data_IF_083562932417
#
_entry.id   IF_083562932417
#
_cell.length_a   1.000
_cell.length_b   1.000
_cell.length_c   1.000
_cell.angle_alpha   90.00
_cell.angle_beta   90.00
_cell.angle_gamma   90.00
#
_symmetry.space_group_name_H-M   'P 1'
#
loop_
_entity.id
_entity.type
_entity.pdbx_description
1 polymer ?
#
# COMPACT_ATOMS: atom_id res chain seq x y z
N UNK A 1 -4.79 21.87 -5.90
CA UNK A 1 -5.37 20.65 -6.23
C UNK A 1 -5.45 20.86 -7.63
N UNK A 2 -5.32 19.40 -8.69
CA UNK A 2 -5.41 19.74 -10.26
C UNK A 2 -7.19 19.54 -9.91
N UNK A 3 -7.65 20.52 -10.98
CA UNK A 3 -9.37 20.73 -11.16
C UNK A 3 -9.70 18.89 -10.89
N UNK A 4 -8.94 17.93 -11.93
CA UNK A 4 -9.43 16.61 -12.41
C UNK A 4 -9.62 15.93 -10.57
N UNK A 5 -8.53 15.79 -9.89
CA UNK A 5 -9.29 14.93 -8.88
C UNK A 5 -10.23 15.68 -7.86
N UNK A 6 -10.83 16.78 -8.23
CA UNK A 6 -11.61 17.70 -7.73
C UNK A 6 -12.76 16.73 -7.91
N UNK A 7 -12.82 16.96 -9.65
CA UNK A 7 -14.39 16.46 -10.31
C UNK A 7 -13.98 14.99 -9.81
N UNK A 8 -13.31 14.39 -9.97
CA UNK A 8 -13.41 12.64 -9.99
C UNK A 8 -13.79 12.54 -8.45
N UNK A 9 -13.79 13.39 -7.55
CA UNK A 9 -14.02 12.51 -6.53
C UNK A 9 -15.44 13.58 -6.19
N UNK A 10 -15.68 14.65 -6.45
CA UNK A 10 -16.87 14.78 -6.25
C UNK A 10 -18.44 14.93 -7.35
N UNK A 11 -17.41 14.56 -8.12
CA UNK A 11 -18.76 14.13 -9.36
C UNK A 11 -18.87 12.21 -9.22
N UNK A 12 -17.69 12.09 -9.42
CA UNK A 12 -17.60 9.95 -9.11
C UNK A 12 -18.41 9.92 -8.55
N UNK A 13 -18.23 9.99 -7.08
CA UNK A 13 -18.90 9.58 -6.42
C UNK A 13 -20.48 9.57 -6.53
N UNK A 14 -21.26 10.63 -6.41
CA UNK A 14 -22.43 10.39 -7.06
C UNK A 14 -23.34 9.25 -8.32
N UNK A 15 -22.03 10.05 -9.29
CA UNK A 15 -22.44 8.79 -10.40
C UNK A 15 -22.27 7.58 -10.09
N UNK A 16 -21.61 6.56 -9.60
CA UNK A 16 -21.46 5.47 -8.49
C UNK A 16 -22.76 4.86 -8.15
N UNK A 17 -23.28 6.14 -7.32
CA UNK A 17 -24.27 5.81 -6.53
C UNK A 17 -25.51 5.74 -7.72
N UNK A 18 -25.34 6.58 -8.14
CA UNK A 18 -26.37 7.00 -9.43
C UNK A 18 -26.51 5.97 -10.56
N UNK A 19 -25.72 5.06 -10.85
CA UNK A 19 -24.73 4.10 -11.86
C UNK A 19 -25.48 2.79 -10.81
N UNK A 20 -25.14 2.77 -9.51
CA UNK A 20 -25.67 1.76 -8.75
C UNK A 20 -27.42 1.54 -8.68
N UNK A 21 -28.23 2.40 -8.75
CA UNK A 21 -29.47 2.57 -8.45
C UNK A 21 -29.94 2.62 -9.43
N UNK A 22 -29.57 3.00 -10.71
CA UNK A 22 -29.59 2.43 -12.23
C UNK A 22 -29.91 1.33 -12.74
N UNK A 23 -28.79 0.43 -11.56
CA UNK A 23 -28.31 -1.22 -12.84
C UNK A 23 -27.60 -1.15 -13.87
N UNK A 24 -26.85 0.02 -13.66
CA UNK A 24 -26.07 -0.10 -15.13
C UNK A 24 -24.52 -0.81 -15.14
N UNK A 25 -24.60 -1.06 -15.83
CA UNK A 25 -23.41 -2.52 -16.17
C UNK A 25 -22.76 -2.28 -15.38
N UNK A 26 -21.36 -3.85 -15.06
CA UNK A 26 -20.50 -3.84 -14.18
C UNK A 26 -19.45 -2.83 -14.46
N UNK A 27 -18.85 -2.63 -15.89
CA UNK A 27 -17.34 -2.18 -16.13
C UNK A 27 -17.62 -0.40 -16.01
N UNK A 28 -18.94 0.02 -16.67
CA UNK A 28 -19.00 1.74 -16.03
C UNK A 28 -18.41 2.10 -14.81
N UNK A 29 -19.53 0.99 -13.79
CA UNK A 29 -19.42 1.36 -12.13
C UNK A 29 -18.05 1.11 -11.76
N UNK A 30 -17.52 -0.32 -12.25
CA UNK A 30 -16.70 -0.40 -11.88
C UNK A 30 -14.78 0.65 -12.27
N UNK A 31 -14.73 1.69 -13.35
CA UNK A 31 -14.05 1.72 -14.10
C UNK A 31 -14.34 3.73 -12.97
N UNK A 32 -15.71 4.02 -12.77
CA UNK A 32 -16.10 5.07 -12.20
C UNK A 32 -15.73 5.09 -11.00
N UNK A 33 -15.50 3.69 -10.25
CA UNK A 33 -15.12 3.51 -8.65
C UNK A 33 -13.97 3.39 -8.50
N UNK A 34 -12.72 3.00 -9.36
CA UNK A 34 -11.67 3.04 -9.13
C UNK A 34 -11.04 4.44 -9.75
N UNK A 35 -11.42 5.27 -10.40
CA UNK A 35 -11.46 6.66 -10.61
C UNK A 35 -11.75 7.68 -9.38
N UNK A 36 -12.52 7.56 -8.68
CA UNK A 36 -13.08 8.18 -7.72
C UNK A 36 -12.41 7.80 -6.19
N UNK A 37 -12.03 6.31 -6.67
CA UNK A 37 -11.01 5.78 -5.13
C UNK A 37 -9.91 6.60 -4.74
N UNK A 38 -9.39 6.53 -6.37
CA UNK A 38 -8.19 7.26 -6.75
C UNK A 38 -7.95 8.79 -6.08
N UNK A 39 -9.26 8.99 -6.65
CA UNK A 39 -9.45 10.99 -6.24
C UNK A 39 -9.27 10.76 -4.65
N UNK A 40 -10.22 10.18 -4.13
CA UNK A 40 -10.43 10.11 -2.78
C UNK A 40 -9.00 9.77 -1.75
N UNK A 41 -8.31 8.71 -1.84
CA UNK A 41 -6.96 8.53 -1.54
C UNK A 41 -5.75 9.83 -1.35
N UNK A 42 -6.11 10.52 -2.63
CA UNK A 42 -5.08 11.79 -2.48
C UNK A 42 -5.77 12.96 -1.66
N UNK A 43 -7.08 12.74 -1.08
CA UNK A 43 -7.66 13.51 0.11
C UNK A 43 -7.26 12.73 1.12
N UNK A 44 -7.74 11.98 1.53
CA UNK A 44 -7.13 10.93 2.72
C UNK A 44 -5.38 11.39 3.22
N UNK A 45 -4.89 10.79 1.87
CA UNK A 45 -3.17 11.45 2.15
C UNK A 45 -3.48 12.49 3.03
N UNK A 46 -3.29 13.57 1.94
CA UNK A 46 -3.36 14.83 2.58
C UNK A 46 -3.70 15.48 3.72
N UNK A 47 -4.94 14.49 4.36
CA UNK A 47 -5.66 15.24 5.31
C UNK A 47 -5.09 14.89 6.25
N UNK A 48 -4.75 12.75 6.12
CA UNK A 48 -3.64 12.55 7.11
C UNK A 48 -2.13 13.57 7.48
N UNK A 49 -1.19 13.26 6.14
CA UNK A 49 -0.45 14.31 6.24
C UNK A 49 -0.61 15.65 7.27
N UNK A 50 -1.57 16.23 6.66
CA UNK A 50 -1.58 17.59 7.35
C UNK A 50 -1.80 17.26 9.08
N UNK A 51 -2.95 16.38 9.09
CA UNK A 51 -3.83 15.68 11.04
C UNK A 51 -1.97 15.53 11.57
N UNK A 52 -1.18 14.86 10.97
CA UNK A 52 0.09 14.21 11.38
C UNK A 52 1.00 14.96 11.85
N UNK A 53 1.16 16.00 10.95
CA UNK A 53 1.93 17.82 11.28
C UNK A 53 1.32 18.45 12.48
N UNK A 54 0.12 18.90 12.77
CA UNK A 54 -0.43 19.57 13.56
C UNK A 54 -0.52 18.48 14.64
N UNK A 55 -0.28 17.01 14.86
CA UNK A 55 -0.27 16.61 16.08
C UNK A 55 0.63 16.57 16.76
N UNK A 56 2.21 16.35 15.94
CA UNK A 56 3.28 16.11 16.20
C UNK A 56 3.46 14.96 15.74
N UNK A 57 5.17 14.08 16.13
CA UNK A 57 5.70 13.28 14.96
C UNK A 57 5.11 11.89 15.79
N UNK A 58 4.61 11.70 17.08
CA UNK A 58 4.78 10.51 17.79
C UNK A 58 2.93 10.07 17.34
N UNK A 59 2.10 11.24 17.61
CA UNK A 59 0.74 10.85 16.86
C UNK A 59 0.76 11.20 14.93
N UNK A 60 1.20 11.46 14.91
CA UNK A 60 1.19 11.66 13.51
C UNK A 60 1.76 10.44 12.99
N UNK A 61 2.62 9.81 13.62
CA UNK A 61 3.48 7.99 13.07
C UNK A 61 2.30 7.39 13.18
N UNK A 62 1.56 7.50 13.75
CA UNK A 62 0.56 6.63 14.03
C UNK A 62 -1.23 6.75 13.45
N UNK A 63 -1.40 8.16 13.11
CA UNK A 63 -2.15 8.40 12.20
C UNK A 63 -2.08 8.10 10.55
N UNK A 64 -0.62 8.30 10.37
CA UNK A 64 -0.38 7.78 9.15
C UNK A 64 -0.15 6.26 9.14
N UNK A 65 0.08 5.26 10.20
CA UNK A 65 0.32 4.60 10.19
C UNK A 65 -1.21 3.87 9.37
N UNK A 66 -2.39 4.41 10.21
CA UNK A 66 -3.60 4.03 10.24
C UNK A 66 -4.40 4.22 9.04
N UNK A 67 -4.24 5.94 8.34
CA UNK A 67 -5.02 6.64 7.68
C UNK A 67 -4.32 6.31 5.59
N UNK A 68 -3.40 6.21 6.77
CA UNK A 68 -2.23 6.06 4.97
C UNK A 68 -2.74 5.08 4.39
N UNK A 69 -2.68 3.82 4.91
CA UNK A 69 -3.63 2.53 4.12
C UNK A 69 -4.66 2.51 4.48
N UNK A 70 -6.11 3.81 4.64
CA UNK A 70 -7.22 3.41 5.00
C UNK A 70 -8.14 3.19 3.70
N UNK A 71 -7.54 3.64 2.18
CA UNK A 71 -8.55 2.81 1.20
C UNK A 71 -7.74 1.37 1.07
N UNK A 72 -6.89 0.61 0.99
CA UNK A 72 -6.34 -0.96 0.93
C UNK A 72 -7.29 -1.04 2.10
N UNK A 73 -7.13 -0.97 3.32
CA UNK A 73 -7.76 -1.79 4.58
C UNK A 73 -9.35 -1.77 4.29
N UNK A 74 -10.25 -0.64 3.68
CA UNK A 74 -11.28 -0.35 3.57
C UNK A 74 -11.90 -1.03 2.36
N UNK A 75 -11.03 -1.36 1.33
CA UNK A 75 -11.26 -2.01 0.14
C UNK A 75 -11.50 -3.71 0.42
N UNK A 76 -10.27 -4.03 1.45
CA UNK A 76 -10.38 -5.16 1.53
C UNK A 76 -11.54 -5.21 2.70
N UNK A 77 -11.32 -4.78 3.51
CA UNK A 77 -12.88 -5.31 4.68
C UNK A 77 -13.64 -5.36 4.05
N UNK A 78 -13.99 -4.89 2.85
CA UNK A 78 -15.71 -4.99 2.08
C UNK A 78 -15.53 -6.31 1.43
N UNK A 79 -14.44 -6.59 0.60
CA UNK A 79 -13.61 -7.66 -0.11
C UNK A 79 -14.15 -9.09 1.03
N UNK A 80 -13.45 -8.91 1.83
CA UNK A 80 -13.46 -9.81 2.85
C UNK A 80 -14.83 -10.19 3.39
N UNK A 81 -15.33 -9.38 3.86
CA UNK A 81 -16.92 -9.45 3.95
C UNK A 81 -18.11 -10.01 3.01
N UNK A 82 -17.51 -9.74 1.54
CA UNK A 82 -18.01 -10.39 0.51
C UNK A 82 -17.49 -11.88 0.34
N UNK A 83 -16.93 -12.62 1.26
CA UNK A 83 -16.22 -13.68 1.32
C UNK A 83 -14.96 -14.20 -0.18
N UNK A 84 -14.61 -12.96 -0.55
CA UNK A 84 -13.35 -12.83 -1.46
C UNK A 84 -11.69 -12.93 -0.21
N UNK A 85 -12.07 -14.17 -0.07
CA UNK A 85 -10.64 -14.21 0.79
C UNK A 85 -9.30 -14.13 -0.45
N UNK A 86 -9.51 -14.81 -1.87
CA UNK A 86 -8.22 -15.02 -2.86
C UNK A 86 -8.19 -13.45 -2.98
N UNK A 87 -9.33 -12.35 -3.53
CA UNK A 87 -8.68 -10.98 -3.54
C UNK A 87 -7.97 -10.62 -2.82
N UNK A 88 -8.57 -10.68 -1.41
CA UNK A 88 -8.05 -9.82 -0.12
C UNK A 88 -6.29 -9.80 0.04
N UNK A 89 -6.06 -11.75 -0.42
CA UNK A 89 -4.72 -12.06 -0.28
C UNK A 89 -3.61 -11.67 -1.08
N UNK A 90 -4.26 -12.07 -2.17
CA UNK A 90 -3.97 -11.33 -3.90
C UNK A 90 -3.59 -9.92 -4.29
N UNK A 91 -4.34 -8.87 -2.92
CA UNK A 91 -4.28 -7.95 -3.13
C UNK A 91 -3.15 -7.19 -2.25
N UNK A 92 -2.72 -7.64 -0.86
CA UNK A 92 -1.80 -7.47 -0.33
C UNK A 92 -0.56 -7.96 -1.35
N UNK A 93 -0.66 -8.92 -1.20
CA UNK A 93 0.57 -9.33 -2.39
C UNK A 93 1.31 -8.84 -3.75
N UNK A 94 0.18 -7.82 -4.00
CA UNK A 94 -0.11 -7.09 -5.27
C UNK A 94 0.11 -5.47 -4.98
N UNK A 95 0.25 -5.15 -3.59
CA UNK A 95 0.44 -3.63 -2.86
C UNK A 95 2.14 -3.86 -2.34
N UNK A 96 2.18 -4.97 -1.93
CA UNK A 96 4.06 -5.41 -1.50
C UNK A 96 4.74 -5.26 -3.00
N UNK A 97 4.21 -5.87 -4.20
CA UNK A 97 4.88 -5.69 -5.80
C UNK A 97 4.59 -4.40 -5.95
N UNK A 98 3.51 -3.91 -5.53
CA UNK A 98 3.57 -2.54 -6.25
C UNK A 98 4.55 -1.33 -5.93
N UNK A 99 4.07 -1.76 -4.56
CA UNK A 99 5.50 -0.27 -3.56
C UNK A 99 6.63 -1.01 -3.77
N UNK A 100 7.25 -2.06 -3.75
CA UNK A 100 8.60 -2.24 -4.09
C UNK A 100 8.80 -2.86 -5.82
N UNK A 101 8.06 -2.60 -6.89
CA UNK A 101 8.61 -2.54 -8.45
C UNK A 101 7.94 -2.04 -9.22
N UNK A 102 6.68 -1.28 -8.49
CA UNK A 102 6.06 -0.12 -9.22
C UNK A 102 6.29 1.15 -9.34
N UNK A 103 6.23 1.43 -7.58
CA UNK A 103 6.45 2.79 -7.48
C UNK A 103 7.74 2.90 -6.91
N UNK A 104 8.71 2.06 -6.65
CA UNK A 104 10.26 2.85 -6.71
C UNK A 104 10.56 2.79 -8.22
N UNK A 105 10.07 1.85 -9.14
CA UNK A 105 10.67 1.81 -10.53
C UNK A 105 10.40 3.02 -10.97
N UNK A 106 8.84 3.72 -10.67
CA UNK A 106 8.34 5.11 -12.15
C UNK A 106 9.22 6.25 -11.23
N UNK A 107 9.73 5.68 -9.69
CA UNK A 107 10.62 7.23 -8.85
C UNK A 107 12.07 6.90 -9.30
N UNK A 108 12.28 5.83 -9.63
CA UNK A 108 14.05 5.99 -9.93
C UNK A 108 13.98 6.47 -11.65
N UNK A 109 12.88 5.84 -12.12
CA UNK A 109 13.10 6.26 -13.29
C UNK A 109 12.13 7.76 -13.85
N UNK A 110 11.85 8.21 -13.06
CA UNK A 110 10.96 9.31 -13.59
C UNK A 110 12.15 10.48 -12.90
N UNK A 111 12.43 10.39 -11.56
CA UNK A 111 13.69 10.79 -10.95
C UNK A 111 14.62 10.86 -12.10
N UNK A 112 15.09 9.76 -12.08
CA UNK A 112 16.56 9.98 -13.48
C UNK A 112 16.69 9.92 -14.37
N UNK A 113 15.36 10.38 -15.22
CA UNK A 113 15.42 11.08 -16.43
C UNK A 113 16.29 12.47 -15.91
N UNK A 114 15.67 13.08 -15.24
CA UNK A 114 15.70 14.54 -14.66
C UNK A 114 17.38 14.84 -14.28
N UNK A 115 17.91 13.65 -13.22
CA UNK A 115 19.01 13.46 -12.43
C UNK A 115 19.58 12.66 -12.86
N UNK A 116 20.64 12.62 -13.09
CA UNK A 116 22.13 11.33 -13.53
C UNK A 116 22.31 10.36 -12.34
N UNK A 117 22.08 10.79 -11.40
CA UNK A 117 22.14 9.82 -9.69
C UNK A 117 21.12 10.59 -9.03
N UNK A 118 20.88 9.87 -7.90
CA UNK A 118 20.12 10.09 -6.73
C UNK A 118 20.60 9.63 -5.76
N UNK A 119 20.89 10.36 -4.56
CA UNK A 119 21.37 9.50 -3.51
C UNK A 119 20.06 9.84 -2.40
N UNK A 120 20.25 8.76 -1.56
CA UNK A 120 19.45 8.24 -0.10
C UNK A 120 20.63 7.59 0.93
N UNK A 121 19.63 7.36 2.16
CA UNK A 121 20.76 6.98 3.13
C UNK A 121 20.57 5.57 2.81
N UNK A 122 21.72 4.99 3.01
CA UNK A 122 22.17 4.00 3.10
C UNK A 122 22.00 2.87 4.16
N UNK A 123 21.93 4.38 6.04
CA UNK A 123 21.48 3.65 7.13
C UNK A 123 19.98 2.93 7.06
N UNK A 124 19.06 4.20 6.30
CA UNK A 124 17.85 3.54 6.34
C UNK A 124 17.16 2.73 5.88
N UNK A 125 18.05 2.96 4.51
CA UNK A 125 17.67 1.68 3.58
C UNK A 125 18.15 0.20 4.33
N UNK A 126 19.26 0.25 4.59
CA UNK A 126 19.16 -1.23 5.26
C UNK A 126 19.01 -1.32 6.52
N UNK A 127 18.38 -0.59 7.67
CA UNK A 127 17.27 -0.99 8.31
C UNK A 127 16.18 -1.48 7.85
N UNK A 128 15.56 -0.60 7.03
CA UNK A 128 14.02 -0.75 6.09
C UNK A 128 14.20 -2.55 5.79
N UNK A 129 15.90 -2.70 4.80
CA UNK A 129 15.44 -4.17 4.13
C UNK A 129 15.59 -5.13 5.27
N UNK A 130 16.45 -5.05 6.67
CA UNK A 130 16.08 -6.13 7.66
C UNK A 130 14.82 -6.31 8.04
N UNK A 131 13.62 -5.20 8.32
CA UNK A 131 12.49 -5.36 8.54
C UNK A 131 11.48 -6.02 6.90
N UNK A 132 11.89 -5.73 5.99
CA UNK A 132 11.06 -6.44 4.72
C UNK A 132 11.37 -7.53 4.85
N UNK A 133 12.71 -8.09 5.13
CA UNK A 133 13.10 -9.30 5.01
C UNK A 133 12.13 -10.45 6.45
N UNK A 134 12.26 -9.83 7.16
CA UNK A 134 11.42 -10.17 8.59
C UNK A 134 9.74 -10.18 8.02
N UNK A 135 9.21 -9.40 7.31
CA UNK A 135 8.17 -9.41 7.23
C UNK A 135 7.66 -10.14 6.10
N UNK A 136 8.21 -10.23 4.85
CA UNK A 136 7.87 -10.97 4.03
C UNK A 136 8.64 -12.37 3.88
N UNK A 137 10.09 -12.47 4.27
CA UNK A 137 10.11 -13.90 4.10
C UNK A 137 9.65 -14.68 5.35
N UNK A 138 10.00 -13.94 6.56
CA UNK A 138 9.41 -14.84 7.70
C UNK A 138 8.00 -14.93 8.19
N UNK A 139 7.58 -13.77 7.83
CA UNK A 139 6.11 -13.55 8.45
C UNK A 139 5.18 -14.07 7.24
N UNK A 140 5.62 -14.73 5.78
CA UNK A 140 4.50 -14.62 5.38
C UNK A 140 5.28 -15.98 4.45
N UNK A 141 6.28 -16.38 3.92
CA UNK A 141 6.83 -17.87 3.90
C UNK A 141 6.68 -18.98 4.75
N UNK A 142 6.85 -18.86 6.10
CA UNK A 142 6.42 -19.65 7.26
C UNK A 142 5.01 -19.89 7.44
N UNK A 143 3.97 -19.36 7.42
CA UNK A 143 2.73 -19.85 7.38
C UNK A 143 2.67 -20.60 6.63
N UNK A 144 2.66 -20.03 5.31
CA UNK A 144 2.18 -21.00 4.38
C UNK A 144 2.70 -22.59 4.14
N UNK A 145 4.27 -22.42 4.42
CA UNK A 145 4.99 -23.58 4.23
C UNK A 145 4.23 -24.61 5.49
N UNK A 146 4.59 -24.47 6.42
CA UNK A 146 4.00 -24.77 7.90
C UNK A 146 2.05 -25.16 7.46
N UNK A 147 1.57 -24.91 7.25
CA UNK A 147 0.20 -24.45 6.54
C UNK A 147 -0.17 -25.93 5.89
N UNK A 148 0.68 -26.37 5.07
CA UNK A 148 0.52 -27.77 4.02
C UNK A 148 0.38 -28.64 4.74
N UNK A 149 0.70 -28.67 6.03
CA UNK A 149 0.63 -30.31 7.00
C UNK A 149 -0.37 -30.31 7.92
N UNK A 150 -0.89 -28.61 7.73
CA UNK A 150 -2.13 -28.12 9.18
C UNK A 150 -2.88 -28.47 8.80
N UNK A 151 -4.16 -29.31 9.32
CA UNK A 151 -5.58 -28.86 9.02
C UNK A 151 -5.75 -27.10 9.54
N UNK A 152 -6.97 -26.71 9.14
CA UNK A 152 -7.86 -25.52 8.73
C UNK A 152 -7.61 -24.86 10.33
N UNK A 153 -7.78 -25.45 11.08
CA UNK A 153 -7.96 -24.74 12.64
C UNK A 153 -6.50 -24.05 13.19
N UNK A 154 -5.88 -25.06 13.06
CA UNK A 154 -4.18 -24.86 13.14
C UNK A 154 -3.71 -23.86 12.42
N UNK A 155 -4.57 -23.93 11.43
CA UNK A 155 -3.54 -23.03 10.32
C UNK A 155 -3.78 -21.38 10.44
N UNK A 156 -5.38 -21.30 10.74
CA UNK A 156 -5.72 -20.25 11.38
C UNK A 156 -5.18 -19.63 13.12
N UNK A 157 -4.92 -20.51 13.39
CA UNK A 157 -4.24 -20.56 15.01
C UNK A 157 -2.90 -19.79 14.58
N UNK A 158 -2.23 -20.34 13.97
CA UNK A 158 -0.41 -20.19 13.27
C UNK A 158 -0.74 -18.79 12.90
N UNK A 159 -1.36 -18.22 12.15
CA UNK A 159 -2.31 -17.05 11.71
C UNK A 159 -2.32 -16.06 12.12
N UNK A 160 -3.20 -15.95 13.03
CA UNK A 160 -3.70 -15.18 14.36
C UNK A 160 -2.10 -15.30 15.38
N UNK A 161 -1.13 -16.06 15.82
CA UNK A 161 -0.06 -15.88 16.52
C UNK A 161 1.04 -15.02 15.58
N UNK A 162 0.82 -15.42 14.51
CA UNK A 162 1.97 -14.26 13.25
C UNK A 162 1.45 -12.77 13.51
N UNK A 163 0.22 -12.63 13.29
CA UNK A 163 -0.66 -11.22 13.28
C UNK A 163 -0.12 -10.80 14.33
N UNK A 164 -0.04 -11.24 15.81
CA UNK A 164 -0.15 -10.72 17.09
C UNK A 164 1.47 -10.08 16.84
N UNK A 165 2.24 -10.90 16.74
CA UNK A 165 3.78 -10.67 16.86
C UNK A 165 4.39 -9.92 15.89
N UNK A 166 3.48 -9.76 14.71
CA UNK A 166 3.88 -8.71 13.66
C UNK A 166 3.45 -7.33 14.14
N UNK A 167 2.11 -7.25 14.36
CA UNK A 167 1.75 -5.71 14.78
C UNK A 167 2.02 -5.33 16.40
N UNK A 168 2.94 -6.34 17.24
CA UNK A 168 3.63 -6.09 18.16
C UNK A 168 4.93 -5.40 18.08
N UNK A 169 5.41 -6.24 16.83
CA UNK A 169 6.88 -5.63 16.61
C UNK A 169 6.86 -4.29 15.59
N UNK A 170 5.71 -4.24 15.14
CA UNK A 170 5.68 -2.87 14.11
C UNK A 170 5.35 -1.60 14.98
N UNK A 171 4.09 -1.87 16.39
CA UNK A 171 4.25 -1.05 16.95
C UNK A 171 5.71 -0.50 18.16
N UNK A 172 6.41 -1.92 18.28
CA UNK A 172 7.97 -1.47 18.78
C UNK A 172 8.60 -1.03 17.83
N UNK A 173 8.35 -1.31 16.81
CA UNK A 173 9.44 -0.35 15.50
C UNK A 173 9.37 1.12 15.71
N UNK A 174 7.92 1.25 15.39
CA UNK A 174 7.05 3.29 15.47
C UNK A 174 7.81 3.44 16.62
N UNK A 175 7.61 3.37 18.08
CA UNK A 175 7.99 3.35 19.17
C UNK A 175 9.82 3.36 19.12
N UNK A 176 10.24 2.82 18.49
CA UNK A 176 11.80 2.90 18.52
C UNK A 176 12.18 3.94 17.50
N UNK A 177 11.43 4.17 16.19
CA UNK A 177 11.59 5.52 15.77
C UNK A 177 11.40 6.68 16.36
N UNK A 178 10.11 6.94 17.03
CA UNK A 178 9.80 7.67 17.33
C UNK A 178 9.72 8.21 18.80
N UNK A 179 10.55 7.44 19.23
CA UNK A 179 10.47 7.72 20.81
C UNK A 179 12.23 7.50 21.18
N UNK A 180 12.60 6.09 21.29
CA UNK A 180 13.97 5.93 22.08
C UNK A 180 15.38 6.26 20.95
N UNK A 181 15.05 6.03 19.84
CA UNK A 181 16.04 6.76 18.63
C UNK A 181 15.90 7.79 17.56
N UNK A 182 14.65 8.48 18.15
CA UNK A 182 14.44 9.68 17.55
C UNK A 182 15.49 10.61 17.16
N UNK A 183 15.90 11.06 16.01
CA UNK A 183 16.91 11.54 15.47
C UNK A 183 18.41 10.77 14.82
N UNK A 184 18.38 9.29 15.62
CA UNK A 184 19.32 8.41 14.67
C UNK A 184 18.88 8.17 13.60
N UNK A 185 17.68 8.03 12.80
CA UNK A 185 17.39 7.71 11.35
C UNK A 185 17.29 8.95 10.34
N UNK A 186 17.61 10.33 11.04
CA UNK A 186 17.42 11.90 10.27
C UNK A 186 18.61 11.59 9.91
N UNK A 187 18.61 11.83 8.53
CA UNK A 187 20.15 11.46 7.52
C UNK A 187 20.73 12.53 8.35
N UNK A 188 22.49 12.44 8.41
CA UNK A 188 23.42 13.56 8.71
C UNK A 188 23.71 14.35 7.79
N UNK A 189 22.79 14.69 6.37
CA UNK A 189 23.51 15.40 5.34
C UNK A 189 22.61 16.48 5.30
N UNK A 190 21.81 16.85 6.70
CA UNK A 190 21.22 18.32 6.39
C UNK A 190 22.35 19.42 6.82
N UNK A 191 23.14 19.74 6.41
CA UNK A 191 24.06 20.86 6.34
C UNK A 191 23.64 21.55 5.33
N UNK A 192 22.84 21.51 4.47
CA UNK A 192 22.55 22.64 3.55
C UNK A 192 20.99 22.16 2.59
N UNK A 193 20.10 21.76 3.36
CA UNK A 193 18.70 21.84 2.97
C UNK A 193 17.63 22.66 4.08
N UNK A 194 17.69 23.81 3.97
CA UNK A 194 16.85 24.76 4.75
C UNK A 194 15.32 23.23 5.41
N UNK A 195 15.27 23.41 6.19
CA UNK A 195 13.90 23.09 6.78
C UNK A 195 13.01 23.78 6.29
N UNK A 196 12.42 23.23 5.46
CA UNK A 196 11.27 24.23 4.63
C UNK A 196 10.00 23.32 6.35
N UNK A 197 10.31 24.17 6.78
CA UNK A 197 9.30 23.67 8.21
C UNK A 197 8.14 22.98 7.29
N UNK A 198 7.03 21.90 7.62
CA UNK A 198 6.61 20.96 6.78
C UNK A 198 5.11 22.12 7.42
N UNK A 199 4.47 23.02 6.78
CA UNK A 199 3.48 23.84 7.14
C UNK A 199 2.32 22.61 6.98
N UNK A 200 1.38 22.43 8.02
CA UNK A 200 0.48 21.45 7.42
C UNK A 200 -0.48 22.82 6.57
N UNK A 201 -0.85 21.92 5.33
CA UNK A 201 -1.85 22.56 4.12
C UNK A 201 -3.03 23.33 4.45
N UNK A 202 -3.90 22.29 5.82
CA UNK A 202 -5.02 22.13 5.94
C UNK A 202 -5.13 22.38 7.46
N UNK A 203 -5.69 23.36 8.11
CA UNK A 203 -6.35 23.05 9.28
C UNK A 203 -6.57 22.05 10.32
N UNK A 204 -6.38 21.67 11.46
CA UNK A 204 -6.79 20.35 12.36
C UNK A 204 -8.06 19.93 11.92
N UNK A 205 -9.20 20.93 12.05
CA UNK A 205 -10.80 20.52 11.83
C UNK A 205 -11.40 20.60 10.47
N UNK A 206 -10.61 21.12 9.46
CA UNK A 206 -10.48 20.85 8.24
C UNK A 206 -10.14 19.67 8.00
N UNK A 207 -8.90 19.14 8.05
CA UNK A 207 -7.92 17.83 8.15
C UNK A 207 -9.26 16.57 8.35
N UNK A 208 -9.82 17.14 9.77
CA UNK A 208 -10.73 15.74 10.34
C UNK A 208 -11.65 15.78 9.65
N UNK A 209 -12.72 16.94 9.14
CA UNK A 209 -13.39 16.50 8.27
C UNK A 209 -13.46 16.28 7.00
N UNK A 210 -12.38 16.51 6.20
CA UNK A 210 -12.51 16.09 5.16
C UNK A 210 -11.35 14.58 5.07
N UNK A 211 -10.98 14.26 6.10
CA UNK A 211 -10.68 12.67 6.09
C UNK A 211 -11.53 11.57 6.68
N UNK A 212 -12.96 12.40 7.51
CA UNK A 212 -13.95 11.24 7.78
C UNK A 212 -14.59 11.07 6.55
N UNK A 213 -15.14 12.63 5.80
CA UNK A 213 -16.28 12.29 4.65
C UNK A 213 -15.33 11.88 3.49
N UNK A 214 -14.03 11.92 2.83
CA UNK A 214 -13.41 10.59 2.25
C UNK A 214 -13.65 9.49 2.67
N UNK A 215 -12.95 8.96 3.91
CA UNK A 215 -13.24 7.63 4.55
C UNK A 215 -14.76 7.14 4.24
N UNK A 216 -15.44 7.97 4.35
CA UNK A 216 -17.18 7.39 4.62
C UNK A 216 -17.37 7.42 2.87
N UNK A 217 -16.84 8.41 2.21
CA UNK A 217 -17.06 7.84 0.57
C UNK A 217 -16.48 6.98 0.03
N UNK A 218 -15.20 6.80 0.35
CA UNK A 218 -14.15 5.08 -0.31
C UNK A 218 -14.83 3.97 0.32
N UNK A 219 -15.57 4.23 1.85
CA UNK A 219 -16.34 2.82 2.20
C UNK A 219 -17.41 2.50 1.07
N UNK A 220 -17.75 3.79 0.94
CA UNK A 220 -19.42 3.28 -0.03
C UNK A 220 -19.00 3.59 -1.51
N UNK A 221 -18.08 3.50 -1.96
CA UNK A 221 -17.78 3.24 -3.36
C UNK A 221 -17.13 2.04 -3.43
N UNK A 222 -16.22 1.48 -2.19
CA UNK A 222 -15.44 0.41 -2.34
C UNK A 222 -16.64 -0.60 -2.03
N UNK A 223 -17.60 -0.73 -1.31
CA UNK A 223 -18.79 -1.99 -1.40
C UNK A 223 -19.29 -1.66 -2.97
N UNK A 224 -19.57 -0.90 -3.84
CA UNK A 224 -19.70 -1.07 -5.04
C UNK A 224 -18.96 -1.63 -5.65
N UNK A 225 -17.85 -1.32 -5.55
CA UNK A 225 -16.65 -1.75 -6.38
C UNK A 225 -16.55 -3.24 -6.22
N UNK A 226 -16.37 -3.93 -5.16
CA UNK A 226 -16.50 -4.85 -4.86
C UNK A 226 -16.97 -5.89 -5.58
N UNK A 227 -18.47 -5.78 -5.75
CA UNK A 227 -19.51 -6.51 -6.58
C UNK A 227 -19.37 -6.39 -7.94
N UNK A 228 -18.68 -5.72 -8.17
CA UNK A 228 -18.04 -5.46 -9.99
C UNK A 228 -17.04 -6.73 -10.12
N UNK A 229 -16.41 -7.05 -9.36
CA UNK A 229 -15.43 -8.25 -9.41
C UNK A 229 -15.33 -9.50 -9.95
N UNK A 230 -16.75 -9.93 -9.45
CA UNK A 230 -17.22 -11.64 -10.23
C UNK A 230 -17.54 -11.49 -11.83
N UNK A 231 -17.99 -9.77 -11.92
CA UNK A 231 -18.92 -10.06 -13.03
C UNK A 231 -17.53 -9.84 -13.82
N UNK A 232 -16.32 -9.19 -13.72
CA UNK A 232 -15.44 -8.63 -14.69
C UNK A 232 -14.28 -9.65 -14.57
N UNK A 233 -14.40 -10.71 -13.90
CA UNK A 233 -13.71 -11.95 -13.70
C UNK A 233 -14.28 -13.34 -15.02
N UNK A 234 -15.56 -13.23 -15.01
CA UNK A 234 -16.34 -13.51 -15.86
C UNK A 234 -16.23 -13.02 -17.27
N UNK A 235 -16.65 -12.07 -17.30
CA UNK A 235 -16.51 -11.48 -18.79
C UNK A 235 -14.87 -10.82 -19.24
N UNK A 236 -14.24 -10.96 -18.44
CA UNK A 236 -12.74 -10.73 -19.23
C UNK A 236 -11.85 -12.17 -19.39
N UNK A 237 -12.11 -13.24 -18.02
CA UNK A 237 -11.86 -14.18 -18.14
C UNK A 237 -10.51 -14.23 -16.74
N UNK A 238 -11.05 -13.16 -15.94
CA UNK A 238 -9.85 -12.87 -15.08
C UNK A 238 -9.85 -13.54 -13.80
N UNK A 239 -8.46 -14.19 -13.40
CA UNK A 239 -8.54 -14.86 -11.99
C UNK A 239 -8.83 -13.67 -10.98
N UNK A 240 -9.43 -14.28 -9.75
CA UNK A 240 -9.22 -13.84 -8.43
C UNK A 240 -8.21 -12.60 -8.31
N UNK A 241 -6.72 -13.61 -8.48
CA UNK A 241 -5.80 -13.39 -8.51
C UNK A 241 -4.70 -12.30 -8.95
N UNK A 242 -5.44 -12.29 -10.37
CA UNK A 242 -5.04 -11.19 -11.52
C UNK A 242 -5.78 -9.79 -10.98
N UNK A 243 -7.25 -10.06 -10.65
CA UNK A 243 -7.49 -9.07 -9.86
C UNK A 243 -6.89 -8.35 -8.71
N UNK A 244 -6.98 -9.18 -7.57
CA UNK A 244 -6.55 -8.30 -6.73
C UNK A 244 -4.83 -8.13 -6.66
N UNK A 245 -3.69 -8.77 -7.38
CA UNK A 245 -2.89 -8.35 -7.50
C UNK A 245 -2.42 -7.01 -8.10
N UNK A 246 -3.05 -6.78 -9.40
CA UNK A 246 -2.82 -6.04 -10.33
C UNK A 246 -3.88 -4.86 -10.03
N UNK A 247 -5.05 -4.98 -10.43
CA UNK A 247 -6.14 -4.32 -10.27
C UNK A 247 -6.45 -3.47 -8.85
N UNK A 248 -6.73 -4.03 -7.71
CA UNK A 248 -6.79 -3.85 -6.79
C UNK A 248 -5.93 -3.03 -5.51
N UNK A 249 -4.16 -3.20 -6.04
CA UNK A 249 -2.92 -3.24 -5.24
C UNK A 249 -3.02 -1.73 -6.00
N UNK A 250 -3.53 -1.54 -7.16
CA UNK A 250 -2.95 -0.15 -7.75
C UNK A 250 -4.09 0.89 -7.33
N UNK A 251 -5.20 0.45 -7.57
CA UNK A 251 -6.70 1.50 -6.83
C UNK A 251 -5.98 1.85 -5.45
N UNK A 252 -5.62 0.88 -4.22
CA UNK A 252 -5.49 1.00 -2.88
C UNK A 252 -4.58 1.90 -2.48
N UNK A 253 -3.38 1.72 -3.05
CA UNK A 253 -2.31 2.48 -3.40
C UNK A 253 -1.83 3.83 -3.99
N UNK A 254 -2.70 4.07 -5.16
CA UNK A 254 -2.52 5.01 -5.68
C UNK A 254 -1.99 6.37 -5.35
N UNK A 255 -2.57 6.88 -4.22
CA UNK A 255 -2.21 7.63 -3.37
C UNK A 255 -0.97 8.38 -3.10
N UNK A 256 -0.10 7.06 -2.94
CA UNK A 256 0.96 6.95 -1.80
C UNK A 256 2.18 6.74 -3.69
N UNK A 257 1.62 5.83 -4.57
CA UNK A 257 2.50 6.13 -5.50
C UNK A 257 2.70 7.22 -6.28
N UNK A 258 1.86 8.47 -6.53
CA UNK A 258 1.65 9.89 -7.01
C UNK A 258 2.59 10.75 -6.12
N UNK A 259 2.54 10.26 -4.91
CA UNK A 259 3.97 11.26 -4.00
C UNK A 259 4.69 11.09 -4.08
N UNK A 260 5.19 9.22 -3.84
CA UNK A 260 6.46 9.29 -4.43
C UNK A 260 7.18 9.26 -5.37
N UNK A 261 6.98 9.36 -6.81
CA UNK A 261 7.30 9.96 -7.59
C UNK A 261 7.32 10.85 -7.97
N UNK A 262 6.38 12.01 -7.36
CA UNK A 262 6.41 13.13 -6.97
C UNK A 262 7.70 13.71 -6.44
N UNK A 263 7.70 13.52 -5.35
CA UNK A 263 9.01 13.46 -4.20
C UNK A 263 10.15 13.14 -5.05
N UNK A 264 10.69 11.76 -6.13
CA UNK A 264 11.58 11.83 -6.68
C UNK A 264 11.95 12.84 -7.73
N UNK A 265 11.21 13.18 -8.41
CA UNK A 265 11.36 14.24 -9.25
C UNK A 265 11.44 15.72 -8.68
N UNK A 266 11.54 15.73 -7.60
CA UNK A 266 12.14 16.83 -6.86
C UNK A 266 13.14 16.86 -6.13
N UNK A 267 13.58 15.95 -6.81
CA UNK A 267 15.27 15.32 -5.72
C UNK A 267 15.03 15.09 -4.60
N UNK A 268 13.96 14.36 -4.07
CA UNK A 268 14.03 13.80 -2.98
C UNK A 268 13.84 12.48 -2.57
N UNK A 269 14.49 11.68 -2.91
CA UNK A 269 14.70 10.21 -3.51
C UNK A 269 14.47 9.33 -2.07
N UNK A 270 15.56 10.23 -1.47
CA UNK A 270 14.97 9.20 0.37
C UNK A 270 13.82 9.57 1.11
N UNK A 271 12.90 10.41 0.70
CA UNK A 271 11.12 10.47 1.09
C UNK A 271 10.44 9.49 0.12
N UNK A 272 10.60 9.09 -1.21
CA UNK A 272 10.19 8.59 -1.98
C UNK A 272 10.56 7.27 -1.88
N UNK A 273 11.73 7.05 -1.65
CA UNK A 273 12.21 5.25 -0.76
C UNK A 273 11.48 5.09 0.35
N UNK A 274 11.29 5.57 1.20
CA UNK A 274 10.36 5.74 2.62
C UNK A 274 9.04 5.28 2.28
N UNK A 275 8.59 6.37 1.48
CA UNK A 275 7.54 6.11 1.26
C UNK A 275 7.03 4.66 0.72
N UNK A 276 7.57 4.23 -0.31
CA UNK A 276 7.23 2.50 -0.60
C UNK A 276 7.84 1.32 -0.19
N UNK A 277 8.83 1.85 0.87
CA UNK A 277 9.54 0.72 1.46
C UNK A 277 8.29 0.93 2.71
N UNK A 278 8.31 2.00 3.53
CA UNK A 278 7.27 2.09 4.55
C UNK A 278 6.05 1.61 4.36
N UNK A 279 5.35 1.85 3.52
CA UNK A 279 4.70 1.66 2.74
C UNK A 279 4.34 0.06 2.89
N UNK A 280 5.08 -0.52 2.35
CA UNK A 280 5.00 -2.53 2.51
C UNK A 280 5.90 -2.73 3.83
N UNK A 281 6.36 -2.30 4.62
CA UNK A 281 6.20 -2.57 5.98
C UNK A 281 4.56 -2.70 6.94
N UNK A 282 4.21 -1.58 6.42
CA UNK A 282 2.70 -0.87 6.75
C UNK A 282 2.22 -2.01 6.29
N UNK A 283 1.73 -2.20 5.16
CA UNK A 283 1.04 -3.38 4.31
C UNK A 283 1.30 -4.93 5.09
N UNK A 284 2.21 -5.86 5.05
CA UNK A 284 2.87 -6.54 5.98
C UNK A 284 3.17 -6.78 7.32
N UNK A 285 3.05 -5.86 8.12
CA UNK A 285 3.59 -5.80 9.76
C UNK A 285 2.03 -5.44 10.46
N UNK A 286 1.21 -4.77 9.59
CA UNK A 286 0.09 -3.81 10.18
C UNK A 286 -1.39 -4.32 9.74
N UNK A 287 -1.37 -4.27 8.26
CA UNK A 287 -2.61 -3.91 7.57
C UNK A 287 -3.45 -5.87 7.22
N UNK A 288 -1.72 -6.30 6.54
CA UNK A 288 -2.45 -8.14 6.25
C UNK A 288 -2.94 -8.72 7.46
N UNK A 289 -2.11 -8.46 9.18
CA UNK A 289 -2.31 -8.59 10.49
C UNK A 289 -3.68 -8.34 11.28
N UNK A 290 -4.11 -7.00 10.56
CA UNK A 290 -5.32 -6.45 11.03
C UNK A 290 -6.64 -7.58 10.50
N UNK A 291 -6.55 -7.49 8.98
CA UNK A 291 -7.48 -8.00 8.09
C UNK A 291 -7.47 -9.50 8.60
N UNK A 292 -6.73 -10.21 9.47
CA UNK A 292 -6.62 -11.83 9.89
C UNK A 292 -7.30 -11.88 11.10
N UNK A 293 -7.14 -10.47 11.91
CA UNK A 293 -7.82 -10.38 13.22
C UNK A 293 -9.11 -10.01 13.11
N UNK A 294 -9.63 -8.98 12.07
CA UNK A 294 -10.62 -8.89 11.49
C UNK A 294 -11.68 -9.82 11.35
N UNK A 295 -11.04 -10.89 10.76
CA UNK A 295 -12.18 -11.89 9.68
C UNK A 295 -11.81 -12.42 10.98
N UNK A 296 -11.64 -13.24 11.92
CA UNK A 296 -12.53 -13.75 13.22
C UNK A 296 -13.62 -12.99 13.94
N UNK A 297 -14.50 -11.92 13.68
CA UNK A 297 -15.31 -11.59 13.79
C UNK A 297 -16.52 -11.75 12.41
N UNK A 298 -15.81 -12.22 11.63
CA UNK A 298 -16.52 -12.02 10.21
C UNK A 298 -16.80 -13.44 9.49
N UNK A 299 -17.65 -13.86 8.75
CA UNK A 299 -18.42 -15.11 7.97
C UNK A 299 -17.15 -16.08 7.90
N UNK A 300 -16.26 -15.45 7.47
CA UNK A 300 -15.41 -16.21 6.89
C UNK A 300 -13.86 -16.01 7.53
N UNK A 301 -12.57 -16.55 8.10
CA UNK A 301 -11.88 -16.71 8.67
C UNK A 301 -10.42 -16.45 7.19
N UNK A 302 -9.05 -15.69 7.61
CA UNK A 302 -8.57 -15.05 6.60
C UNK A 302 -7.20 -16.20 7.25
N UNK A 303 -6.38 -17.09 6.83
CA UNK A 303 -4.97 -17.28 7.29
C UNK A 303 -4.36 -16.71 6.30
N UNK A 304 -3.18 -16.27 6.69
CA UNK A 304 -2.01 -15.92 6.04
C UNK A 304 -1.74 -17.03 5.17
N UNK A 305 -2.40 -17.46 4.59
CA UNK A 305 -1.75 -18.55 3.12
C UNK A 305 -1.64 -17.91 2.04
N UNK A 306 -0.63 -17.52 1.13
CA UNK A 306 -0.54 -17.32 -0.32
C UNK A 306 -0.04 -17.52 -0.95
N UNK A 307 -0.86 -18.44 -2.06
CA UNK A 307 -0.08 -19.39 -3.04
C UNK A 307 1.73 -19.09 -3.41
N UNK A 308 2.12 -19.56 -3.73
CA UNK A 308 3.49 -20.03 -4.07
C UNK A 308 3.46 -19.10 -5.26
N UNK A 309 3.55 -19.04 -5.99
CA UNK A 309 3.53 -17.69 -7.63
C UNK A 309 3.55 -16.55 -6.61
N UNK A 310 2.97 -16.13 -5.86
CA UNK A 310 2.63 -14.78 -4.78
C UNK A 310 3.72 -14.50 -3.93
N UNK A 311 3.84 -15.56 -2.83
CA UNK A 311 5.23 -15.80 -2.19
C UNK A 311 6.49 -15.39 -2.94
N UNK A 312 6.77 -16.56 -3.87
CA UNK A 312 8.10 -16.02 -4.74
C UNK A 312 8.12 -14.93 -5.47
N UNK A 313 7.08 -14.27 -5.62
CA UNK A 313 7.05 -13.04 -6.69
C UNK A 313 7.57 -11.96 -5.22
N UNK A 314 6.76 -12.06 -4.42
CA UNK A 314 6.98 -11.13 -3.06
C UNK A 314 8.86 -11.24 -2.92
N UNK A 315 8.85 -12.62 -2.67
CA UNK A 315 10.33 -12.73 -2.07
C UNK A 315 11.76 -12.24 -3.42
N UNK A 316 11.29 -12.80 -4.37
CA UNK A 316 11.85 -11.75 -5.67
C UNK A 316 11.76 -10.59 -5.59
N UNK A 317 11.11 -9.51 -5.25
CA UNK A 317 10.89 -7.89 -5.74
C UNK A 317 11.51 -7.63 -4.39
N UNK A 318 11.35 -8.18 -2.98
CA UNK A 318 12.10 -7.87 -1.62
C UNK A 318 13.48 -8.08 -2.08
N UNK A 319 14.09 -8.81 -2.37
CA UNK A 319 15.52 -9.40 -2.50
C UNK A 319 16.23 -7.93 -4.14
N UNK A 320 15.15 -7.89 -5.15
CA UNK A 320 15.76 -7.14 -6.24
C UNK A 320 15.92 -5.49 -5.33
N UNK A 321 14.90 -5.03 -4.51
CA UNK A 321 14.98 -3.90 -3.93
C UNK A 321 16.38 -3.86 -3.56
N UNK A 322 16.33 -4.49 -1.80
CA UNK A 322 17.31 -4.79 -0.95
C UNK A 322 18.43 -4.79 -1.90
N UNK A 323 19.07 -5.04 -2.69
CA UNK A 323 19.92 -5.17 -3.98
C UNK A 323 20.16 -4.30 -4.18
N UNK A 324 19.24 -3.24 -5.08
CA UNK A 324 19.59 -1.63 -5.29
C UNK A 324 19.67 -1.22 -4.46
N UNK A 325 19.17 -1.39 -3.26
CA UNK A 325 18.92 0.06 -2.43
C UNK A 325 20.24 0.05 -1.57
N UNK A 326 21.22 -0.88 -1.78
CA UNK A 326 22.36 -1.21 -1.37
C UNK A 326 23.61 -0.23 -1.19
N UNK A 327 23.91 0.12 -2.34
CA UNK A 327 24.58 1.60 -2.46
C UNK A 327 24.38 2.86 -2.18
N UNK A 328 22.88 2.88 -1.70
CA UNK A 328 22.10 4.37 -1.31
C UNK A 328 22.36 5.28 -2.31
N UNK A 329 22.12 5.05 -4.08
CA UNK A 329 21.92 5.61 -4.93
C UNK A 329 21.13 4.87 -5.92
N UNK A 330 20.43 5.74 -7.19
CA UNK A 330 19.68 5.23 -7.72
C UNK A 330 19.76 6.08 -9.12
N UNK A 331 19.47 5.36 -10.38
CA UNK A 331 19.49 6.31 -11.93
C UNK A 331 18.09 5.61 -12.85
N UNK A 332 18.03 6.03 -13.59
CA UNK A 332 16.70 5.64 -14.63
C UNK A 332 16.84 4.22 -15.02
N UNK A 333 17.43 3.43 -14.94
CA UNK A 333 18.06 2.02 -15.82
C UNK A 333 17.93 1.47 -14.78
N UNK A 334 18.01 1.34 -13.16
CA UNK A 334 17.58 1.14 -12.04
C UNK A 334 16.06 0.52 -12.24
N UNK A 335 15.85 2.06 -12.31
CA UNK A 335 13.85 2.00 -12.30
C UNK A 335 13.46 1.25 -13.68
N UNK A 336 13.99 1.54 -14.60
CA UNK A 336 13.75 -0.05 -15.67
C UNK A 336 13.53 -1.02 -15.17
N UNK A 337 14.93 -1.72 -14.67
CA UNK A 337 14.63 -2.76 -14.26
C UNK A 337 13.53 -3.06 -13.40
N UNK A 338 13.09 -2.19 -12.12
CA UNK A 338 12.24 -2.80 -11.61
C UNK A 338 10.45 -3.03 -11.86
N UNK A 339 10.69 -1.91 -13.03
CA UNK A 339 9.29 -1.64 -13.57
C UNK A 339 9.36 -2.85 -14.46
N UNK A 340 10.33 -3.36 -15.06
CA UNK A 340 10.41 -4.59 -16.12
C UNK A 340 10.23 -5.63 -15.29
N UNK A 341 10.48 -6.17 -14.08
CA UNK A 341 10.56 -6.90 -13.15
C UNK A 341 8.91 -7.24 -13.14
N UNK A 342 8.57 -5.78 -12.62
CA UNK A 342 6.60 -6.00 -12.30
C UNK A 342 5.85 -6.25 -13.90
N UNK A 343 6.04 -5.99 -14.59
CA UNK A 343 5.87 -6.14 -15.74
C UNK A 343 5.91 -7.79 -16.04
N UNK A 344 6.94 -8.41 -15.69
CA UNK A 344 6.89 -9.50 -16.35
C UNK A 344 6.04 -10.84 -14.96
N UNK A 345 5.91 -9.97 -14.09
CA UNK A 345 5.68 -10.62 -12.52
C UNK A 345 3.76 -10.81 -13.24
N UNK A 346 3.41 -9.85 -13.89
CA UNK A 346 1.92 -8.90 -13.49
C UNK A 346 1.66 -9.77 -15.10
N UNK A 347 2.14 -10.22 -16.53
CA UNK A 347 2.02 -10.87 -17.22
C UNK A 347 1.97 -12.64 -16.83
N UNK A 348 2.83 -12.90 -15.89
CA UNK A 348 2.94 -13.75 -15.19
C UNK A 348 1.30 -14.28 -14.74
N UNK A 349 1.55 -13.45 -13.66
CA UNK A 349 -0.01 -13.65 -12.85
C UNK A 349 -1.38 -13.55 -13.41
N UNK A 350 -1.27 -12.91 -15.15
CA UNK A 350 -2.37 -13.17 -15.84
C UNK A 350 -2.68 -14.35 -16.26
N UNK A 351 -1.53 -14.80 -16.93
CA UNK A 351 -1.78 -16.08 -17.28
C UNK A 351 -2.25 -17.30 -16.75
N UNK A 352 -2.28 -17.25 -14.88
CA UNK A 352 -3.13 -18.29 -13.98
C UNK A 352 -4.19 -18.02 -13.97
#
# INVERSE_FOLDING_TARGET
>A
MNRVFLFLAFIGVPLVLVGSVMDWPAIPIFLLSCASIIALSGFIGRATESLAIVSGPRVGGLLNATFGNAVEMIISIFTLKAGMIGIVLASLTGSVLGNLLLVLGFSFFAGGIKYKTQNFSIHDARYNSGLLIFAVIVAFVIPEIFSQTMNRQNTVTLSIGVSIILIALYLAGLFFKLVTHRGVFTSSDKETVEEEEEIPEWSKGKSILILLLSTVAVAFVSEKLVHTFETLGEMFGWTELFIGVIIVAIVGNAAEHFSAITMAMKNRMDVAVEIAVGSTLQVAMFVAPILVLISLVMPVTMPLVFTIPELVAMVTATFLVINLCNDGESNWFEGLTLLSAYLIIGIGFYFL
#
